data_IF_874019269671
#
_entry.id   IF_874019269671
#
_cell.length_a   1.000
_cell.length_b   1.000
_cell.length_c   1.000
_cell.angle_alpha   90.00
_cell.angle_beta   90.00
_cell.angle_gamma   90.00
#
_symmetry.space_group_name_H-M   'P 1'
#
loop_
_entity.id
_entity.type
_entity.pdbx_description
1 polymer ?
#
# COMPACT_ATOMS: atom_id res chain seq x y z
N UNK A 1 1.87 -20.36 1.69
CA UNK A 1 2.84 -19.53 2.06
C UNK A 1 2.21 -17.90 1.20
N UNK A 2 2.49 -17.06 1.78
CA UNK A 2 2.17 -15.77 0.90
C UNK A 2 3.37 -15.40 -0.53
N UNK A 3 4.49 -16.25 -0.11
CA UNK A 3 5.11 -16.33 -1.45
C UNK A 3 5.12 -17.39 -2.37
N UNK A 4 3.83 -18.38 -2.32
CA UNK A 4 3.36 -19.21 -3.16
C UNK A 4 2.25 -18.44 -3.87
N UNK A 5 1.31 -17.66 -3.34
CA UNK A 5 0.22 -17.08 -3.89
C UNK A 5 1.34 -15.52 -5.04
N UNK A 6 2.12 -15.05 -4.52
CA UNK A 6 2.59 -14.07 -4.99
C UNK A 6 3.35 -14.81 -6.39
N UNK A 7 4.42 -15.97 -6.58
CA UNK A 7 4.51 -16.78 -7.73
C UNK A 7 3.44 -17.39 -8.51
N UNK A 8 2.40 -17.81 -7.94
CA UNK A 8 1.16 -17.91 -9.06
C UNK A 8 0.32 -17.09 -9.66
N UNK A 9 0.86 -15.43 -9.52
CA UNK A 9 0.01 -14.41 -9.85
C UNK A 9 -1.24 -14.14 -9.52
N UNK A 10 -1.82 -15.09 -8.11
CA UNK A 10 -3.26 -14.75 -7.18
C UNK A 10 -3.04 -13.73 -6.38
N UNK A 11 -1.70 -12.62 -6.56
CA UNK A 11 -1.67 -11.41 -6.07
C UNK A 11 -3.05 -10.29 -6.19
N UNK A 12 -4.11 -11.08 -7.35
CA UNK A 12 -4.84 -9.88 -7.73
C UNK A 12 -6.50 -10.85 -7.18
N UNK A 13 -6.26 -11.55 -6.26
CA UNK A 13 -7.80 -11.75 -5.49
C UNK A 13 -7.56 -11.27 -4.16
N UNK A 14 -9.14 -10.92 -3.62
CA UNK A 14 -9.00 -10.31 -2.41
C UNK A 14 -8.72 -11.01 -1.41
N UNK A 15 -7.54 -10.42 -0.40
CA UNK A 15 -7.41 -11.06 0.89
C UNK A 15 -8.48 -11.64 1.90
N UNK A 16 -7.76 -12.86 1.93
CA UNK A 16 -8.64 -13.84 2.66
C UNK A 16 -8.94 -13.38 4.42
N UNK A 17 -10.06 -14.01 4.95
CA UNK A 17 -10.19 -13.14 6.20
C UNK A 17 -8.98 -13.66 7.20
N UNK A 18 -8.47 -14.63 7.15
CA UNK A 18 -7.43 -15.09 7.89
C UNK A 18 -6.67 -14.06 7.96
N UNK A 19 -5.71 -14.44 6.33
CA UNK A 19 -4.82 -12.96 6.27
C UNK A 19 -5.09 -11.80 6.63
N UNK A 20 -6.10 -11.10 6.75
CA UNK A 20 -6.52 -9.93 7.07
C UNK A 20 -6.42 -10.11 8.52
N UNK A 21 -7.38 -10.94 9.77
CA UNK A 21 -7.22 -10.94 10.67
C UNK A 21 -5.92 -11.24 11.17
N UNK A 22 -4.52 -12.70 10.50
CA UNK A 22 -3.34 -12.07 10.82
C UNK A 22 -2.54 -11.48 10.70
N UNK A 23 -2.65 -10.24 9.52
CA UNK A 23 -1.90 -9.05 9.83
C UNK A 23 -2.16 -7.87 10.81
N UNK A 24 -3.59 -7.83 10.95
CA UNK A 24 -4.05 -6.69 12.27
C UNK A 24 -3.95 -6.88 13.44
N UNK A 25 -3.79 -8.42 13.83
CA UNK A 25 -3.10 -8.56 14.81
C UNK A 25 -1.72 -8.92 15.33
N UNK A 26 -0.87 -9.06 13.73
CA UNK A 26 0.88 -8.24 14.20
C UNK A 26 0.72 -7.26 14.16
N UNK A 27 0.13 -6.00 13.42
CA UNK A 27 0.18 -4.69 13.28
C UNK A 27 -0.12 -4.16 14.59
N UNK A 28 -1.32 -4.65 15.43
CA UNK A 28 -1.59 -4.50 17.08
C UNK A 28 -0.18 -5.17 17.92
N UNK A 29 0.05 -5.80 17.87
CA UNK A 29 1.45 -5.96 18.12
C UNK A 29 2.44 -5.01 19.06
N UNK A 30 3.06 -5.14 20.30
CA UNK A 30 3.54 -3.62 20.96
C UNK A 30 4.84 -3.98 20.50
N UNK A 31 5.25 -5.10 19.81
CA UNK A 31 6.75 -5.61 19.83
C UNK A 31 6.98 -5.11 18.23
N UNK A 32 6.00 -5.43 17.11
CA UNK A 32 6.09 -4.84 15.81
C UNK A 32 6.17 -3.33 15.80
N UNK A 33 5.21 -2.58 16.97
CA UNK A 33 5.25 -1.11 16.65
C UNK A 33 5.84 -0.98 17.30
N UNK A 34 6.83 -1.19 18.54
CA UNK A 34 8.55 -0.68 18.87
C UNK A 34 9.28 -1.22 18.06
N UNK A 35 9.40 -1.94 17.07
CA UNK A 35 10.23 -2.24 15.36
C UNK A 35 9.39 -1.03 14.74
N UNK A 36 8.51 -0.96 14.46
CA UNK A 36 8.25 0.04 13.77
C UNK A 36 8.76 1.94 14.32
N UNK A 37 8.55 2.14 15.31
CA UNK A 37 9.19 3.32 15.93
C UNK A 37 10.45 2.94 15.71
N UNK A 38 11.54 2.06 15.46
CA UNK A 38 12.70 2.22 14.96
C UNK A 38 13.16 2.20 13.47
N UNK A 39 11.62 2.03 12.55
CA UNK A 39 11.74 1.84 10.87
C UNK A 39 12.75 2.72 9.87
N UNK A 40 13.66 3.54 10.95
CA UNK A 40 14.71 4.24 10.44
C UNK A 40 15.80 3.37 10.04
N UNK A 41 16.32 2.40 10.71
CA UNK A 41 17.11 1.60 10.94
C UNK A 41 17.12 0.30 9.91
N UNK A 42 15.98 0.09 9.15
CA UNK A 42 15.88 -0.86 8.03
C UNK A 42 15.01 -0.21 6.69
N UNK A 43 15.25 -0.46 5.84
CA UNK A 43 14.25 -0.19 4.45
C UNK A 43 12.57 -0.65 5.14
N UNK A 44 12.30 0.10 5.22
CA UNK A 44 10.35 -0.04 5.61
C UNK A 44 10.06 1.45 4.26
N UNK A 45 9.07 0.69 3.65
CA UNK A 45 8.16 2.10 2.57
C UNK A 45 7.44 2.69 4.07
N UNK A 46 7.71 3.99 3.27
CA UNK A 46 7.17 5.53 4.22
C UNK A 46 5.76 5.33 4.42
N UNK A 47 4.80 5.24 3.52
CA UNK A 47 3.07 4.49 3.34
C UNK A 47 2.78 3.35 4.33
N UNK A 48 3.92 2.54 4.49
CA UNK A 48 3.90 1.29 5.63
C UNK A 48 2.39 2.11 6.59
N UNK A 49 2.87 2.68 7.35
CA UNK A 49 1.45 3.05 8.47
C UNK A 49 0.11 2.97 7.72
N UNK A 50 0.14 4.17 6.77
CA UNK A 50 -1.02 4.77 6.03
C UNK A 50 -1.78 2.83 5.92
N UNK A 51 -0.92 2.07 5.58
CA UNK A 51 -2.00 0.76 4.99
C UNK A 51 -2.45 0.05 5.94
N UNK A 52 -1.57 -0.32 6.79
CA UNK A 52 -1.54 -0.92 8.45
C UNK A 52 -2.58 -0.70 8.96
N UNK A 53 -2.53 0.61 9.11
CA UNK A 53 -3.97 1.41 10.12
C UNK A 53 -4.91 1.37 9.74
N UNK A 54 -5.35 0.87 8.36
CA UNK A 54 -6.82 1.14 7.62
C UNK A 54 -6.44 -0.37 7.13
N UNK A 55 -6.18 -1.51 7.17
CA UNK A 55 -6.56 -3.01 6.53
C UNK A 55 -8.24 -3.27 6.16
N UNK A 56 -9.22 -2.75 7.18
CA UNK A 56 -10.28 -3.04 7.56
C UNK A 56 -10.78 -2.32 6.34
N UNK A 57 -10.72 -1.49 5.70
CA UNK A 57 -11.02 -0.35 4.49
C UNK A 57 -10.08 -1.28 3.17
N UNK A 58 -9.01 -1.83 2.96
CA UNK A 58 -8.06 -2.06 2.28
C UNK A 58 -8.31 -3.40 1.53
N UNK A 59 -8.77 -4.60 2.68
CA UNK A 59 -9.28 -5.72 2.71
C UNK A 59 -10.34 -6.26 2.50
N UNK A 60 -11.27 -5.17 1.98
CA UNK A 60 -13.30 -5.59 1.62
C UNK A 60 -13.07 -6.04 -0.19
N UNK A 61 -13.63 -6.57 0.00
CA UNK A 61 -14.05 -7.67 -1.43
C UNK A 61 -14.35 -6.34 -2.53
N UNK A 62 -15.27 -5.06 -2.00
CA UNK A 62 -15.83 -4.38 -3.12
C UNK A 62 -14.31 -3.47 -2.90
N UNK A 63 -13.37 -2.90 -2.12
CA UNK A 63 -12.17 -2.08 -1.88
C UNK A 63 -12.19 -1.35 -3.39
N UNK A 64 -12.55 0.18 -3.22
CA UNK A 64 -11.60 0.94 -4.55
C UNK A 64 -11.02 1.89 -4.04
N UNK A 65 -9.93 1.96 -4.60
CA UNK A 65 -8.26 3.01 -4.11
C UNK A 65 -9.15 4.32 -3.88
N UNK A 66 -8.81 5.51 -3.32
CA UNK A 66 -8.84 6.45 -2.86
C UNK A 66 -7.81 7.08 -3.80
N UNK A 67 -7.74 8.30 -4.22
CA UNK A 67 -6.89 9.13 -4.59
C UNK A 67 -5.31 9.12 -3.91
N UNK A 68 -6.00 9.15 -2.65
CA UNK A 68 -4.67 9.16 -1.44
C UNK A 68 -3.80 7.95 -1.35
N UNK A 69 -4.73 6.49 -1.61
CA UNK A 69 -4.19 5.52 -1.41
C UNK A 69 -3.25 5.11 -2.65
N UNK A 70 -3.54 5.78 -4.04
CA UNK A 70 -3.06 5.88 -5.30
C UNK A 70 -1.24 6.69 -5.00
N UNK A 71 -1.80 7.50 -5.04
CA UNK A 71 -0.61 8.66 -4.38
C UNK A 71 0.43 7.91 -3.33
N UNK A 72 -0.35 7.60 -2.52
CA UNK A 72 1.01 6.41 -1.55
C UNK A 72 1.70 5.47 -1.67
N UNK A 73 0.70 4.87 -2.94
CA UNK A 73 1.17 3.57 -3.19
C UNK A 73 2.81 4.24 -4.27
N UNK A 74 3.58 3.03 -4.12
CA UNK A 74 5.38 3.48 -4.85
C UNK A 74 4.92 2.43 -5.88
N UNK A 75 5.26 2.78 -7.22
CA UNK A 75 5.23 2.19 -7.58
C UNK A 75 6.85 2.47 -8.27
N UNK A 76 7.95 1.46 -8.84
CA UNK A 76 8.70 2.09 -9.34
C UNK A 76 8.03 2.49 -11.06
N UNK A 77 8.54 3.86 -11.63
CA UNK A 77 8.98 4.43 -12.57
C UNK A 77 9.23 3.29 -13.79
N UNK A 78 9.03 3.02 -14.74
CA UNK A 78 9.73 2.26 -16.03
C UNK A 78 9.74 3.18 -16.50
N UNK A 79 9.17 4.38 -16.88
CA UNK A 79 9.50 4.60 -18.52
C UNK A 79 9.23 6.31 -17.86
N UNK A 80 9.10 7.45 -18.82
CA UNK A 80 9.06 8.79 -18.88
C UNK A 80 7.08 9.40 -18.68
N UNK A 81 6.45 9.70 -18.14
CA UNK A 81 4.88 9.98 -18.07
C UNK A 81 4.91 11.48 -18.05
N UNK A 82 4.81 12.05 -19.27
CA UNK A 82 4.56 13.27 -19.64
C UNK A 82 2.98 14.01 -19.51
N UNK A 83 2.55 15.25 -18.77
CA UNK A 83 1.22 14.88 -18.52
C UNK A 83 0.69 16.60 -18.63
N UNK A 84 0.06 16.88 -19.79
CA UNK A 84 -0.14 17.94 -20.41
C UNK A 84 -1.22 18.82 -19.43
N UNK A 85 -1.21 19.84 -18.93
CA UNK A 85 -2.51 20.39 -18.38
C UNK A 85 -2.53 22.32 -18.83
N UNK A 86 -3.74 22.40 -18.78
CA UNK A 86 -4.05 23.90 -19.33
C UNK A 86 -4.41 24.58 -17.99
N UNK A 87 -3.66 25.61 -17.24
CA UNK A 87 -4.07 26.68 -16.17
C UNK A 87 -4.28 27.89 -16.50
N UNK A 88 -5.17 29.13 -16.18
CA UNK A 88 -5.10 30.36 -16.56
C UNK A 88 -4.72 30.45 -17.81
N UNK A 89 -4.95 29.92 -18.83
CA UNK A 89 -4.74 29.88 -20.23
C UNK A 89 -3.20 29.83 -20.55
N UNK A 90 -1.96 29.30 -19.68
CA UNK A 90 -0.79 28.85 -19.51
C UNK A 90 -0.93 27.18 -19.59
N UNK A 91 -0.76 26.99 -20.69
CA UNK A 91 0.19 25.40 -21.40
C UNK A 91 1.23 25.43 -20.36
N UNK A 92 1.27 23.89 -19.77
CA UNK A 92 2.49 23.32 -18.76
C UNK A 92 2.54 22.43 -19.87
N UNK A 93 3.66 21.68 -20.41
CA UNK A 93 4.24 20.26 -20.64
C UNK A 93 5.19 19.98 -19.94
#
# INVERSE_FOLDING_TARGET
>A
MVFDVVSRMEDTEPFSEELTMAMKRLWADTGVQECFGRSNEYQLNDSAKYFLDDLDRLCKKDYMPTEQDILRTRVKTTGIVEVHFSFKNLNFK
#
